data_IF_601948706764
#
_entry.id   IF_601948706764
#
_cell.length_a   1.000
_cell.length_b   1.000
_cell.length_c   1.000
_cell.angle_alpha   90.00
_cell.angle_beta   90.00
_cell.angle_gamma   90.00
#
_symmetry.space_group_name_H-M   'P 1'
#
loop_
_entity.id
_entity.type
_entity.pdbx_description
1 polymer ?
#
# COMPACT_ATOMS: atom_id res chain seq x y z
N UNK A 1 -22.57 2.90 9.86
CA UNK A 1 -21.27 2.49 10.13
C UNK A 1 -20.05 1.62 9.72
N UNK A 2 -20.32 0.27 9.19
CA UNK A 2 -19.54 -0.17 8.67
C UNK A 2 -18.76 0.89 7.27
N UNK A 3 -19.48 1.26 6.33
CA UNK A 3 -19.30 2.04 5.06
C UNK A 3 -18.03 3.20 5.39
N UNK A 4 -18.23 3.84 6.83
CA UNK A 4 -17.82 4.96 7.17
C UNK A 4 -16.38 4.85 7.59
N UNK A 5 -16.18 3.38 7.96
CA UNK A 5 -14.58 2.62 8.01
C UNK A 5 -14.23 2.33 7.06
N UNK A 6 -14.55 1.78 6.31
CA UNK A 6 -14.33 1.97 4.39
C UNK A 6 -13.87 2.83 3.66
N UNK A 7 -14.84 3.54 4.27
CA UNK A 7 -13.85 5.17 3.32
C UNK A 7 -12.78 5.74 4.31
N UNK A 8 -12.77 5.87 5.42
CA UNK A 8 -11.70 5.83 5.99
C UNK A 8 -10.36 5.46 5.61
N UNK A 9 -10.78 3.91 5.79
CA UNK A 9 -9.37 2.79 5.57
C UNK A 9 -8.95 3.05 3.70
N UNK A 10 -10.16 3.48 3.27
CA UNK A 10 -9.46 4.28 1.79
C UNK A 10 -8.84 5.68 1.64
N UNK A 11 -9.16 6.19 2.70
CA UNK A 11 -8.32 7.35 2.66
C UNK A 11 -6.77 7.61 3.27
N UNK A 12 -6.90 6.47 4.25
CA UNK A 12 -5.56 6.41 4.42
C UNK A 12 -4.75 5.34 3.73
N UNK A 13 -5.36 4.42 2.95
CA UNK A 13 -4.80 3.68 1.73
C UNK A 13 -3.91 5.11 1.04
N UNK A 14 -4.71 5.70 0.29
CA UNK A 14 -4.71 6.96 -0.77
C UNK A 14 -3.08 7.86 0.16
N UNK A 15 -3.55 8.31 1.49
CA UNK A 15 -2.71 8.92 2.06
C UNK A 15 -1.06 8.20 2.35
N UNK A 16 -0.79 6.64 2.64
CA UNK A 16 0.35 5.87 2.53
C UNK A 16 0.70 6.03 1.00
N UNK A 17 0.05 5.49 0.44
CA UNK A 17 0.44 5.40 -1.23
C UNK A 17 1.13 7.08 -1.64
N UNK A 18 0.80 8.05 -1.15
CA UNK A 18 1.58 9.34 -1.51
C UNK A 18 2.11 9.49 -0.82
N UNK A 19 2.82 9.19 0.60
CA UNK A 19 3.62 9.30 1.58
C UNK A 19 4.41 8.20 1.20
N UNK A 20 4.45 7.28 0.52
CA UNK A 20 5.47 6.35 0.19
C UNK A 20 6.83 6.93 -1.52
N UNK A 21 7.24 7.59 -0.92
CA UNK A 21 8.27 7.83 -1.49
C UNK A 21 8.90 7.51 -2.84
N UNK A 22 8.63 7.51 -4.11
CA UNK A 22 8.88 6.68 -5.62
C UNK A 22 10.37 6.68 -5.72
N UNK A 23 10.72 5.73 -5.41
CA UNK A 23 12.52 4.89 -5.59
C UNK A 23 12.26 4.46 -6.91
N UNK A 24 13.49 5.33 -7.60
CA UNK A 24 13.88 5.17 -9.30
C UNK A 24 12.43 5.58 -10.20
N UNK A 25 12.16 6.39 -9.98
CA UNK A 25 11.12 6.67 -11.00
C UNK A 25 11.93 7.97 -12.07
N UNK A 26 12.65 6.78 -13.18
CA UNK A 26 12.99 7.82 -14.17
C UNK A 26 13.86 7.01 -15.22
N UNK A 27 14.44 7.41 -16.35
CA UNK A 27 15.33 6.53 -17.23
C UNK A 27 16.21 5.68 -16.56
N UNK A 28 16.59 6.44 -15.07
CA UNK A 28 18.00 6.06 -14.48
C UNK A 28 17.57 4.52 -14.13
N UNK A 29 16.19 4.09 -13.74
CA UNK A 29 15.88 2.78 -13.45
C UNK A 29 16.03 1.63 -14.64
N UNK A 30 15.82 1.80 -15.67
CA UNK A 30 15.99 0.76 -16.64
C UNK A 30 18.14 1.08 -16.94
N UNK A 31 19.10 1.68 -15.60
CA UNK A 31 20.37 1.74 -16.14
C UNK A 31 20.56 0.83 -14.93
N UNK A 32 20.09 0.94 -14.06
CA UNK A 32 20.35 0.48 -12.58
C UNK A 32 20.49 -0.77 -12.32
N UNK A 33 21.57 -1.34 -11.68
CA UNK A 33 21.49 -2.91 -11.61
C UNK A 33 20.02 -2.96 -10.63
N UNK A 34 19.74 -4.25 -11.12
CA UNK A 34 18.62 -4.55 -9.85
C UNK A 34 18.92 -5.37 -8.86
N UNK A 35 18.69 -3.96 -7.57
CA UNK A 35 18.80 -5.38 -6.45
C UNK A 35 18.32 -5.85 -5.98
N UNK A 36 17.95 -7.03 -7.04
CA UNK A 36 17.02 -8.15 -7.00
C UNK A 36 17.05 -9.23 -5.61
N UNK A 37 18.25 -8.45 -4.69
CA UNK A 37 18.83 -9.30 -3.69
C UNK A 37 19.05 -8.74 -2.26
N UNK A 38 18.31 -6.83 -3.06
CA UNK A 38 19.01 -5.73 -1.93
C UNK A 38 17.45 -5.72 -0.93
N UNK A 39 18.11 -5.61 0.11
CA UNK A 39 16.34 -5.41 1.49
C UNK A 39 16.38 -4.21 1.64
N UNK A 40 14.77 -3.62 1.69
CA UNK A 40 14.79 -2.49 1.59
C UNK A 40 14.87 -1.88 3.21
N UNK A 41 14.90 -0.64 3.69
CA UNK A 41 15.07 -0.05 4.78
C UNK A 41 13.81 -0.42 5.53
N UNK A 42 14.42 -0.30 6.67
CA UNK A 42 13.16 -0.90 8.17
C UNK A 42 12.29 -0.08 7.83
N UNK A 43 12.29 1.44 7.78
CA UNK A 43 11.29 2.19 7.54
C UNK A 43 10.14 1.82 6.15
N UNK A 44 10.45 1.72 5.06
CA UNK A 44 9.90 1.09 4.31
C UNK A 44 9.18 -0.11 3.88
N UNK A 45 10.58 -0.97 4.78
CA UNK A 45 9.66 -2.56 5.34
C UNK A 45 8.33 -2.56 5.84
N UNK A 46 8.64 -1.32 7.19
CA UNK A 46 7.58 -0.78 7.95
C UNK A 46 6.08 -0.60 7.29
N UNK A 47 6.06 0.33 5.74
CA UNK A 47 5.08 0.95 5.28
C UNK A 47 4.78 -0.08 4.11
N UNK A 48 5.39 -0.52 3.84
CA UNK A 48 4.98 -1.72 2.99
C UNK A 48 3.83 -2.95 3.27
N UNK A 49 4.84 -3.40 4.81
CA UNK A 49 4.24 -4.56 5.46
C UNK A 49 2.38 -3.92 5.73
N UNK A 50 2.83 -2.68 6.35
CA UNK A 50 1.87 -2.08 6.77
C UNK A 50 1.00 -1.50 5.46
N UNK A 51 1.25 -1.08 4.23
CA UNK A 51 -0.07 -1.48 3.20
C UNK A 51 -0.42 -2.54 2.87
N UNK A 52 0.39 -3.20 2.75
CA UNK A 52 -0.35 -5.18 2.89
C UNK A 52 -1.40 -5.37 3.46
N UNK A 53 -1.13 -4.91 4.71
CA UNK A 53 -2.28 -5.35 5.79
C UNK A 53 -3.46 -4.80 5.48
N UNK A 54 -3.06 -3.42 5.41
CA UNK A 54 -4.42 -2.17 5.19
C UNK A 54 -5.02 -2.81 3.85
N UNK A 55 -4.65 -3.10 2.89
CA UNK A 55 -5.00 -3.38 1.36
C UNK A 55 -5.86 -4.54 1.39
N UNK A 56 -5.27 -5.79 2.23
CA UNK A 56 -5.85 -7.21 2.76
C UNK A 56 -7.32 -6.40 3.21
N UNK A 57 -7.34 -5.92 4.63
CA UNK A 57 -8.20 -5.46 5.39
C UNK A 57 -9.35 -4.90 4.21
N UNK A 58 -9.30 -4.10 3.53
CA UNK A 58 -10.06 -2.82 2.51
C UNK A 58 -10.82 -3.89 1.79
N UNK A 59 -9.61 -4.92 1.20
CA UNK A 59 -10.20 -5.89 0.37
C UNK A 59 -11.24 -7.15 1.02
N UNK A 60 -11.02 -7.36 2.43
CA UNK A 60 -11.88 -7.83 3.21
C UNK A 60 -13.14 -7.13 3.25
N UNK A 61 -13.36 -6.10 3.57
CA UNK A 61 -14.22 -4.82 3.46
C UNK A 61 -14.67 -4.97 2.55
N UNK A 62 -14.46 -4.84 1.54
CA UNK A 62 -14.97 -4.68 0.39
C UNK A 62 -15.89 -5.79 0.00
N UNK A 63 -15.69 -7.19 -0.01
CA UNK A 63 -16.47 -8.36 -0.43
C UNK A 63 -17.66 -8.55 0.71
N UNK A 64 -17.01 -8.31 2.32
CA UNK A 64 -17.65 -8.03 3.29
C UNK A 64 -19.22 -7.12 3.23
N UNK A 65 -18.94 -6.08 2.99
CA UNK A 65 -19.61 -4.87 2.55
C UNK A 65 -20.81 -5.48 1.19
N UNK A 66 -20.28 -5.50 0.33
CA UNK A 66 -20.87 -5.98 -0.96
C UNK A 66 -21.66 -7.72 -0.51
N UNK A 67 -21.53 -8.44 -0.07
CA UNK A 67 -21.84 -9.56 -0.11
C UNK A 67 -23.37 -9.09 1.36
N UNK A 68 -23.32 -8.62 1.86
CA UNK A 68 -24.27 -7.98 2.65
C UNK A 68 -25.30 -6.51 2.75
N UNK A 69 -25.47 -6.55 1.52
CA UNK A 69 -25.66 -5.61 0.46
C UNK A 69 -26.88 -6.65 -0.15
#
# INVERSE_FOLDING_TARGET
>A
MLKIIWVILSIVLIGLIFLRTPQNQGLASFSTKSNLLGSPSSAEQFLNNLTIILMIGYFSFAVFLNFSI
#
